data_IF_698553954576
#
_entry.id   IF_698553954576
#
_cell.length_a   1.000
_cell.length_b   1.000
_cell.length_c   1.000
_cell.angle_alpha   90.00
_cell.angle_beta   90.00
_cell.angle_gamma   90.00
#
_symmetry.space_group_name_H-M   'P 1'
#
loop_
_entity.id
_entity.type
_entity.pdbx_description
1 polymer ?
#
# COMPACT_ATOMS: atom_id res chain seq x y z
N UNK A 1 -28.26 -26.24 -79.75
CA UNK A 1 -28.24 -27.01 -78.48
C UNK A 1 -26.90 -26.24 -77.73
N UNK A 2 -27.91 -25.84 -76.74
CA UNK A 2 -26.48 -25.22 -75.36
C UNK A 2 -25.30 -24.94 -75.83
N UNK A 3 -25.36 -23.32 -75.64
CA UNK A 3 -23.69 -22.69 -75.55
C UNK A 3 -24.16 -22.56 -73.94
N UNK A 4 -23.21 -22.75 -72.89
CA UNK A 4 -23.02 -23.18 -72.04
C UNK A 4 -23.12 -21.99 -71.17
N UNK A 5 -23.84 -21.00 -70.13
CA UNK A 5 -23.23 -19.69 -69.52
C UNK A 5 -22.81 -20.07 -68.30
N UNK A 6 -22.61 -19.20 -67.38
CA UNK A 6 -22.30 -18.92 -66.05
C UNK A 6 -21.32 -20.19 -64.88
N UNK A 7 -20.42 -19.27 -64.47
CA UNK A 7 -20.04 -18.06 -63.60
C UNK A 7 -19.01 -18.38 -62.76
N UNK A 8 -18.29 -17.31 -62.84
CA UNK A 8 -17.37 -16.59 -61.16
C UNK A 8 -16.69 -17.73 -60.78
N UNK A 9 -15.19 -17.32 -60.27
CA UNK A 9 -14.39 -17.11 -59.59
C UNK A 9 -14.29 -17.64 -58.35
N UNK A 10 -13.69 -18.46 -58.07
CA UNK A 10 -13.18 -19.31 -56.54
C UNK A 10 -11.77 -19.70 -56.72
N UNK A 11 -10.72 -18.64 -56.74
CA UNK A 11 -9.59 -18.92 -55.96
C UNK A 11 -9.03 -17.77 -55.37
N UNK A 12 -9.97 -17.13 -53.76
CA UNK A 12 -9.31 -16.47 -53.11
C UNK A 12 -10.19 -16.71 -51.50
N UNK A 13 -8.86 -17.36 -50.60
CA UNK A 13 -8.89 -17.14 -49.60
C UNK A 13 -9.37 -18.00 -48.95
N UNK A 14 -9.00 -18.97 -48.68
CA UNK A 14 -8.95 -20.18 -47.14
C UNK A 14 -8.47 -19.25 -46.33
N UNK A 15 -9.22 -18.66 -45.53
CA UNK A 15 -8.73 -17.88 -44.54
C UNK A 15 -8.92 -18.67 -43.48
N UNK A 16 -7.51 -19.74 -42.81
CA UNK A 16 -7.85 -20.04 -41.58
C UNK A 16 -8.21 -19.28 -40.74
N UNK A 17 -8.12 -19.40 -39.09
CA UNK A 17 -8.97 -18.40 -38.33
C UNK A 17 -8.23 -17.63 -37.76
N UNK A 18 -8.88 -16.58 -38.13
CA UNK A 18 -8.17 -15.19 -38.18
C UNK A 18 -7.08 -14.78 -36.91
N UNK A 19 -6.06 -15.05 -36.85
CA UNK A 19 -5.13 -14.59 -35.42
C UNK A 19 -5.96 -12.95 -34.97
N UNK A 20 -6.27 -12.85 -34.12
CA UNK A 20 -6.48 -11.94 -33.45
C UNK A 20 -5.32 -11.07 -32.92
N UNK A 21 -5.07 -9.99 -33.12
CA UNK A 21 -3.84 -9.02 -33.10
C UNK A 21 -3.91 -8.91 -31.80
N UNK A 22 -2.15 -8.68 -31.43
CA UNK A 22 -1.74 -9.02 -30.21
C UNK A 22 -1.48 -7.25 -29.99
N UNK A 23 -2.18 -6.96 -29.15
CA UNK A 23 -2.25 -5.48 -28.39
C UNK A 23 -0.84 -5.56 -28.03
N UNK A 24 -0.04 -4.29 -28.92
CA UNK A 24 1.21 -3.68 -28.58
C UNK A 24 1.65 -2.51 -27.43
N UNK A 25 0.52 -2.06 -27.67
CA UNK A 25 0.49 -0.64 -26.13
C UNK A 25 -0.37 -1.14 -24.99
N UNK A 26 0.38 -0.81 -23.80
CA UNK A 26 -0.23 -0.70 -22.42
C UNK A 26 -1.92 -0.16 -22.70
N UNK A 27 -2.21 0.66 -23.54
CA UNK A 27 -3.43 1.20 -23.40
C UNK A 27 -4.45 0.07 -24.51
N UNK A 28 -3.59 -0.42 -25.32
CA UNK A 28 -4.16 -1.68 -26.25
C UNK A 28 -4.90 -2.65 -25.45
N UNK A 29 -4.26 -3.75 -24.98
CA UNK A 29 -4.11 -4.15 -23.76
C UNK A 29 -5.37 -3.92 -22.70
N UNK A 30 -5.53 -2.41 -21.90
CA UNK A 30 -6.53 -2.27 -21.15
C UNK A 30 -8.22 -2.16 -22.22
N UNK A 31 -8.00 -1.74 -23.32
CA UNK A 31 -8.58 -1.66 -24.23
C UNK A 31 -9.51 -2.88 -24.44
N UNK A 32 -8.75 -4.01 -24.81
CA UNK A 32 -9.07 -5.22 -25.24
C UNK A 32 -9.80 -5.87 -23.97
N UNK A 33 -9.08 -5.56 -22.76
CA UNK A 33 -10.14 -6.21 -21.41
C UNK A 33 -11.12 -5.61 -21.16
N UNK A 34 -11.23 -3.79 -21.50
CA UNK A 34 -12.64 -3.54 -21.12
C UNK A 34 -13.75 -4.08 -22.41
N UNK A 35 -13.26 -4.17 -23.61
CA UNK A 35 -14.17 -4.80 -24.55
C UNK A 35 -14.70 -5.95 -24.83
N UNK A 36 -13.63 -7.52 -24.04
CA UNK A 36 -14.82 -7.92 -23.46
C UNK A 36 -15.53 -8.13 -22.05
N UNK A 37 -15.19 -6.98 -21.09
CA UNK A 37 -15.85 -6.73 -19.93
C UNK A 37 -17.22 -6.42 -20.67
N UNK A 38 -17.51 -5.49 -21.69
CA UNK A 38 -18.64 -4.86 -22.03
C UNK A 38 -19.20 -5.78 -22.88
N UNK A 39 -18.39 -7.36 -23.51
CA UNK A 39 -19.37 -8.28 -24.68
C UNK A 39 -20.34 -8.80 -23.95
N UNK A 40 -20.49 -8.46 -22.68
CA UNK A 40 -21.79 -9.18 -21.30
C UNK A 40 -21.51 -8.76 -20.26
N UNK A 41 -22.22 -7.51 -20.17
CA UNK A 41 -22.05 -6.36 -19.01
C UNK A 41 -23.47 -7.58 -18.45
N UNK A 42 -24.22 -8.59 -18.64
CA UNK A 42 -24.53 -8.78 -17.18
C UNK A 42 -23.82 -9.76 -16.31
N UNK A 43 -22.46 -10.22 -16.32
CA UNK A 43 -21.65 -11.35 -16.20
C UNK A 43 -21.18 -10.70 -14.97
N UNK A 44 -21.47 -11.01 -13.52
CA UNK A 44 -20.96 -10.74 -12.60
C UNK A 44 -19.50 -10.83 -12.53
N UNK A 45 -19.09 -9.46 -12.28
CA UNK A 45 -16.66 -9.31 -12.71
C UNK A 45 -16.46 -10.09 -10.70
N UNK A 46 -15.97 -11.38 -11.09
CA UNK A 46 -15.18 -11.91 -9.75
C UNK A 46 -13.71 -11.32 -10.04
N UNK A 47 -13.63 -10.52 -8.87
CA UNK A 47 -12.28 -9.83 -8.54
C UNK A 47 -11.71 -10.85 -7.81
N UNK A 48 -10.42 -10.96 -7.97
CA UNK A 48 -9.55 -12.18 -7.02
C UNK A 48 -9.68 -11.54 -6.10
N UNK A 49 -9.67 -12.40 -4.69
CA UNK A 49 -9.76 -12.19 -3.58
C UNK A 49 -7.97 -11.69 -3.22
N UNK A 50 -8.39 -11.91 -1.61
CA UNK A 50 -6.85 -11.69 -1.02
C UNK A 50 -5.45 -13.00 -1.50
N UNK A 51 -4.33 -12.51 -1.82
CA UNK A 51 -3.77 -13.74 -1.88
C UNK A 51 -4.11 -14.68 0.05
N UNK A 52 -4.25 -16.06 -0.50
CA UNK A 52 -4.34 -16.98 0.55
C UNK A 52 -3.11 -17.24 0.85
N UNK A 53 -2.76 -17.04 2.76
CA UNK A 53 -1.03 -17.60 3.38
C UNK A 53 -1.48 -19.25 2.58
N UNK A 54 0.02 -19.50 3.30
CA UNK A 54 0.40 -20.65 2.81
C UNK A 54 0.16 -21.84 4.11
N UNK A 55 -1.26 -22.49 3.92
CA UNK A 55 -1.20 -23.55 5.12
C UNK A 55 -1.39 -24.86 5.16
N UNK A 56 -0.19 -25.52 6.01
CA UNK A 56 -0.55 -26.80 5.61
C UNK A 56 -1.51 -27.55 6.35
N UNK A 57 -1.90 -28.68 5.63
CA UNK A 57 -3.13 -29.29 6.02
C UNK A 57 -2.90 -29.60 6.83
N UNK A 58 -4.06 -29.64 8.27
CA UNK A 58 -4.29 -30.63 9.51
C UNK A 58 -3.32 -32.04 9.57
N UNK A 59 -2.47 -32.50 10.31
CA UNK A 59 -2.87 -33.79 10.70
C UNK A 59 -3.75 -34.69 10.50
N UNK A 60 -3.68 -35.99 10.36
CA UNK A 60 -4.91 -36.56 10.44
C UNK A 60 -5.17 -37.26 11.95
N UNK A 61 -6.10 -37.14 12.74
CA UNK A 61 -6.66 -37.77 14.15
C UNK A 61 -6.00 -39.02 14.42
N UNK A 62 -6.77 -39.69 13.28
CA UNK A 62 -6.36 -41.40 13.48
C UNK A 62 -6.19 -41.61 12.14
N UNK A 63 -4.76 -42.25 12.18
CA UNK A 63 -4.18 -44.03 11.01
C UNK A 63 -4.79 -44.86 11.17
N UNK A 64 -5.66 -45.40 10.59
CA UNK A 64 -6.10 -46.56 9.87
C UNK A 64 -5.47 -47.57 9.73
N UNK A 65 -4.02 -47.18 9.47
CA UNK A 65 -3.09 -48.50 9.03
C UNK A 65 -1.87 -48.41 9.93
N UNK A 66 -1.75 -49.02 10.64
CA UNK A 66 -0.81 -48.70 11.61
C UNK A 66 -0.33 -49.94 12.16
N UNK A 67 0.69 -50.48 11.74
CA UNK A 67 1.59 -52.22 11.71
C UNK A 67 1.76 -52.00 13.39
N UNK A 68 2.45 -53.19 13.44
CA UNK A 68 2.21 -53.27 15.24
C UNK A 68 4.05 -53.14 15.13
N UNK A 69 4.19 -52.60 16.14
CA UNK A 69 5.50 -52.27 16.78
C UNK A 69 6.47 -52.50 16.67
N UNK A 70 5.84 -54.24 16.67
CA UNK A 70 7.16 -54.94 16.32
C UNK A 70 7.21 -55.97 15.29
N UNK A 71 6.27 -55.05 13.69
CA UNK A 71 6.48 -55.76 12.79
C UNK A 71 7.94 -54.95 11.72
N UNK A 72 8.03 -55.83 11.00
CA UNK A 72 9.30 -55.44 10.15
C UNK A 72 9.07 -54.31 9.18
N UNK A 73 10.20 -53.45 8.98
CA UNK A 73 9.94 -52.73 7.82
C UNK A 73 9.01 -53.51 6.35
N UNK A 74 7.67 -52.39 6.01
CA UNK A 74 7.24 -53.29 5.10
C UNK A 74 8.32 -51.87 3.57
N UNK A 75 7.51 -52.27 2.06
CA UNK A 75 8.18 -51.68 0.97
C UNK A 75 7.47 -50.80 0.69
N UNK A 76 6.11 -50.46 1.67
CA UNK A 76 5.88 -48.60 1.43
C UNK A 76 6.22 -47.54 2.70
N UNK A 77 7.11 -48.44 3.89
CA UNK A 77 7.53 -47.55 5.09
C UNK A 77 8.32 -46.03 4.56
N UNK A 78 9.01 -46.43 3.06
CA UNK A 78 9.71 -45.83 2.79
C UNK A 78 9.09 -44.43 2.29
N UNK A 79 8.35 -44.50 1.76
CA UNK A 79 7.17 -43.84 1.19
C UNK A 79 6.38 -43.12 2.15
N UNK A 80 6.11 -43.54 3.32
CA UNK A 80 5.27 -43.09 4.58
C UNK A 80 5.87 -42.00 5.26
N UNK A 81 7.66 -42.10 5.23
CA UNK A 81 8.57 -41.70 5.89
C UNK A 81 9.09 -40.87 4.57
N UNK A 82 9.00 -40.35 3.74
CA UNK A 82 9.35 -39.51 2.24
C UNK A 82 8.42 -38.32 2.98
N UNK A 83 6.95 -38.94 2.70
CA UNK A 83 6.09 -37.58 2.82
C UNK A 83 5.80 -36.87 4.06
N UNK A 84 5.76 -37.78 5.43
CA UNK A 84 5.95 -37.49 6.32
C UNK A 84 7.23 -36.54 6.76
N UNK A 85 8.33 -36.87 6.62
CA UNK A 85 9.70 -35.66 6.35
C UNK A 85 9.18 -34.25 5.89
N UNK A 86 9.24 -34.24 4.27
CA UNK A 86 9.10 -33.31 3.34
C UNK A 86 7.54 -32.76 4.67
N UNK A 87 6.05 -33.04 4.81
CA UNK A 87 5.25 -32.54 5.32
C UNK A 87 5.87 -31.48 6.96
N UNK A 88 7.11 -32.37 7.37
CA UNK A 88 7.45 -31.49 9.01
C UNK A 88 8.25 -30.31 8.26
N UNK A 89 9.46 -30.52 7.34
CA UNK A 89 10.13 -29.63 6.80
C UNK A 89 9.31 -28.44 6.11
N UNK A 90 8.76 -28.56 5.68
CA UNK A 90 7.10 -27.76 5.60
C UNK A 90 6.81 -26.98 6.44
N UNK A 91 6.48 -27.72 7.35
CA UNK A 91 5.62 -27.32 8.81
C UNK A 91 6.72 -26.34 9.52
N UNK A 92 8.39 -26.93 9.92
CA UNK A 92 9.21 -26.22 9.90
C UNK A 92 9.22 -25.08 9.55
N UNK A 93 9.33 -25.11 8.60
CA UNK A 93 10.04 -23.65 7.32
C UNK A 93 8.79 -22.86 7.67
N UNK A 94 7.31 -22.92 7.57
CA UNK A 94 6.47 -22.30 7.48
C UNK A 94 5.80 -21.85 8.73
N UNK A 95 6.16 -22.20 10.29
CA UNK A 95 6.77 -21.51 11.34
C UNK A 95 7.91 -20.39 11.40
N UNK A 96 8.80 -21.03 10.90
CA UNK A 96 10.25 -19.97 11.10
C UNK A 96 10.06 -18.60 9.74
N UNK A 97 9.44 -19.04 8.38
CA UNK A 97 9.10 -17.73 7.92
C UNK A 97 8.39 -16.90 8.62
N UNK A 98 6.76 -17.51 9.54
CA UNK A 98 6.03 -16.76 10.16
C UNK A 98 6.48 -16.15 11.46
N UNK A 99 7.90 -16.57 12.22
CA UNK A 99 8.52 -15.91 13.24
C UNK A 99 9.16 -15.26 12.91
N UNK A 100 9.73 -14.86 11.38
CA UNK A 100 10.74 -13.80 10.72
C UNK A 100 9.79 -12.61 10.07
N UNK A 101 8.64 -13.25 9.89
CA UNK A 101 7.48 -11.93 9.16
C UNK A 101 6.68 -11.06 10.43
N UNK A 102 6.81 -11.77 11.58
CA UNK A 102 6.44 -11.14 12.88
C UNK A 102 7.64 -10.11 13.21
N UNK A 103 8.61 -10.63 13.35
CA UNK A 103 9.78 -10.01 13.93
C UNK A 103 10.47 -8.90 13.04
N UNK A 104 10.34 -8.77 11.49
CA UNK A 104 10.44 -7.60 10.48
C UNK A 104 9.24 -6.86 10.90
N UNK A 105 7.56 -7.21 11.17
CA UNK A 105 6.82 -6.37 10.86
C UNK A 105 7.05 -5.48 12.43
N UNK A 106 7.04 -6.06 13.53
CA UNK A 106 7.04 -5.36 14.59
C UNK A 106 7.96 -4.56 14.31
N UNK A 107 9.59 -4.76 14.14
CA UNK A 107 10.76 -3.74 14.40
C UNK A 107 10.11 -2.36 13.08
N UNK A 108 9.60 -2.92 11.78
CA UNK A 108 8.86 -2.02 11.42
C UNK A 108 7.89 -1.17 11.93
N UNK A 109 7.25 -1.59 12.44
CA UNK A 109 6.15 -0.65 13.81
C UNK A 109 6.60 0.16 14.65
N UNK A 110 7.77 -0.04 15.37
CA UNK A 110 8.83 0.34 16.12
C UNK A 110 8.96 1.91 15.09
N UNK A 111 10.08 1.52 14.31
CA UNK A 111 10.73 2.30 13.31
C UNK A 111 9.87 3.50 12.96
N UNK A 112 8.68 2.73 12.28
CA UNK A 112 7.75 4.08 11.88
C UNK A 112 6.90 4.70 12.99
N UNK A 113 6.57 4.17 14.45
CA UNK A 113 6.40 5.23 15.57
C UNK A 113 6.88 5.93 16.10
N UNK A 114 8.44 5.57 16.34
CA UNK A 114 9.36 6.46 16.51
C UNK A 114 9.51 7.43 15.79
N UNK A 115 9.58 7.22 14.04
CA UNK A 115 9.63 8.27 13.46
C UNK A 115 8.30 9.35 13.22
N UNK A 116 7.30 9.08 13.33
CA UNK A 116 6.12 9.95 13.21
C UNK A 116 5.92 10.43 14.91
N UNK A 117 6.33 10.21 16.04
CA UNK A 117 6.23 10.53 17.67
C UNK A 117 7.77 11.67 17.13
N UNK A 118 8.62 11.71 16.29
CA UNK A 118 9.34 12.48 16.06
C UNK A 118 9.49 13.88 15.34
N UNK A 119 8.43 13.20 14.58
CA UNK A 119 7.76 14.48 13.50
C UNK A 119 6.92 14.76 14.12
N UNK A 120 5.69 14.32 14.85
CA UNK A 120 5.08 15.07 15.49
C UNK A 120 5.61 16.20 16.60
N UNK A 121 6.37 15.49 17.54
CA UNK A 121 7.09 16.91 18.10
C UNK A 121 7.70 17.56 17.43
N UNK A 122 8.18 17.52 16.01
CA UNK A 122 8.98 18.86 16.07
C UNK A 122 7.50 19.72 14.58
N UNK A 123 6.53 19.21 14.38
CA UNK A 123 5.61 19.83 14.18
C UNK A 123 4.78 20.72 15.24
N UNK A 124 4.71 20.55 16.38
CA UNK A 124 3.93 20.54 17.80
C UNK A 124 4.63 21.93 18.20
N UNK A 125 5.93 21.50 18.32
CA UNK A 125 6.97 22.61 18.82
C UNK A 125 7.12 23.79 17.66
N UNK A 126 6.92 23.81 16.41
CA UNK A 126 6.74 24.49 15.36
C UNK A 126 4.94 25.22 15.34
N UNK A 127 4.19 24.48 15.50
CA UNK A 127 2.88 24.60 15.70
C UNK A 127 2.20 26.18 16.71
N UNK A 128 3.24 25.52 18.23
CA UNK A 128 2.90 26.50 19.44
C UNK A 128 3.93 27.55 19.45
N UNK A 129 4.96 27.52 18.38
CA UNK A 129 5.86 28.99 17.73
C UNK A 129 4.84 29.51 17.01
N UNK A 130 4.21 29.44 16.25
CA UNK A 130 3.09 30.19 15.03
C UNK A 130 1.73 30.49 15.89
N UNK A 131 1.53 30.03 16.51
CA UNK A 131 0.16 29.93 17.40
C UNK A 131 0.58 31.17 18.87
N UNK A 132 1.57 31.06 19.22
CA UNK A 132 2.17 32.29 19.79
C UNK A 132 2.14 33.22 19.28
N UNK A 133 2.86 33.29 18.06
CA UNK A 133 2.75 34.73 17.08
C UNK A 133 1.84 35.14 17.03
N UNK A 134 0.61 34.26 16.14
CA UNK A 134 -0.52 34.37 16.02
C UNK A 134 -1.60 35.55 17.16
N UNK A 135 -1.41 35.09 18.60
CA UNK A 135 -2.04 35.62 19.96
C UNK A 135 -1.29 36.80 19.76
N UNK A 136 0.27 37.00 19.45
CA UNK A 136 0.62 38.07 20.23
C UNK A 136 0.33 39.55 18.75
N UNK A 137 0.23 38.85 17.37
CA UNK A 137 -0.34 39.76 16.49
C UNK A 137 -1.70 39.95 16.33
N UNK A 138 -2.34 39.53 17.15
CA UNK A 138 -3.97 39.78 17.48
C UNK A 138 -4.28 40.37 18.59
N UNK A 139 -3.39 40.23 19.57
CA UNK A 139 -3.43 41.22 20.91
C UNK A 139 -2.59 42.72 20.61
N UNK A 140 -2.09 42.39 19.58
CA UNK A 140 -1.11 44.18 19.23
C UNK A 140 -2.00 44.57 18.31
N UNK A 141 -3.04 44.23 17.21
CA UNK A 141 -3.88 45.11 16.24
C UNK A 141 -5.21 45.30 17.44
N UNK A 142 -5.42 44.71 18.38
CA UNK A 142 -6.67 44.99 18.83
C UNK A 142 -5.76 46.21 19.67
N UNK A 143 -5.13 46.09 20.60
CA UNK A 143 -4.80 47.04 21.71
C UNK A 143 -3.55 48.71 21.09
N UNK A 144 -4.15 48.70 19.75
CA UNK A 144 -3.71 50.15 19.28
C UNK A 144 -4.20 51.71 19.78
N UNK A 145 -5.32 51.12 20.90
CA UNK A 145 -5.69 52.88 21.10
C UNK A 145 -6.15 52.51 22.85
N UNK A 146 -5.36 52.67 23.28
CA UNK A 146 -5.25 52.58 24.76
C UNK A 146 -3.32 53.07 25.58
N UNK A 147 -3.02 54.28 25.72
CA UNK A 147 -1.97 54.58 26.50
C UNK A 147 -2.19 54.23 27.96
N UNK A 148 -0.79 53.85 28.24
CA UNK A 148 -0.18 54.05 29.69
C UNK A 148 0.10 53.04 30.38
N UNK A 149 1.29 52.16 30.04
CA UNK A 149 2.58 52.29 31.26
C UNK A 149 1.77 51.26 32.62
N UNK A 150 2.88 50.03 32.33
CA UNK A 150 3.02 50.10 33.88
C UNK A 150 4.00 48.57 33.63
N UNK A 151 5.05 49.10 34.54
CA UNK A 151 6.74 48.10 34.23
C UNK A 151 6.16 46.91 35.26
N UNK A 152 7.65 45.86 34.59
CA UNK A 152 7.70 44.83 35.47
C UNK A 152 7.18 43.64 34.85
N UNK A 153 8.05 43.10 34.32
CA UNK A 153 9.03 41.49 33.72
C UNK A 153 9.95 41.46 32.79
N UNK A 154 10.75 41.78 33.01
CA UNK A 154 11.86 41.54 32.29
C UNK A 154 12.25 39.79 33.32
N UNK A 155 11.80 38.65 32.35
CA UNK A 155 12.20 37.36 32.55
C UNK A 155 12.45 36.98 31.53
N UNK A 156 13.93 37.27 30.59
CA UNK A 156 14.85 36.16 30.23
C UNK A 156 14.20 35.15 29.59
N UNK A 157 13.97 34.50 28.62
CA UNK A 157 14.38 33.10 28.13
C UNK A 157 14.67 33.30 26.99
N UNK A 158 15.87 33.89 26.19
CA UNK A 158 16.73 33.29 25.04
C UNK A 158 16.96 32.12 25.05
N UNK A 159 16.42 30.89 24.58
CA UNK A 159 16.65 29.82 24.79
C UNK A 159 16.74 29.74 22.86
N UNK A 160 18.12 30.79 22.67
CA UNK A 160 19.00 30.18 21.02
C UNK A 160 19.98 29.71 21.60
N UNK A 161 19.97 28.42 20.88
CA UNK A 161 21.01 27.12 20.46
C UNK A 161 21.73 26.24 21.22
N UNK A 162 22.26 25.49 20.97
CA UNK A 162 22.16 24.24 21.40
C UNK A 162 21.36 23.23 21.88
N UNK A 163 21.42 21.55 21.60
CA UNK A 163 22.38 21.06 21.20
C UNK A 163 21.45 19.50 20.19
N UNK A 164 22.01 19.06 19.10
CA UNK A 164 20.97 18.07 18.28
C UNK A 164 21.65 17.97 17.21
N UNK A 165 22.99 17.83 16.91
CA UNK A 165 23.99 17.62 15.84
C UNK A 165 23.02 16.50 14.66
N UNK A 166 22.81 17.04 13.18
CA UNK A 166 22.90 15.97 12.66
C UNK A 166 22.69 16.73 11.45
N UNK A 167 24.87 16.76 11.38
CA UNK A 167 25.35 17.03 9.94
C UNK A 167 25.51 15.61 9.45
N UNK A 168 24.44 15.51 8.14
CA UNK A 168 24.78 14.94 6.78
C UNK A 168 23.57 14.61 6.34
N UNK A 169 22.70 15.75 5.16
CA UNK A 169 22.14 15.20 4.37
C UNK A 169 22.42 16.74 3.19
N UNK A 170 23.14 17.39 2.50
CA UNK A 170 23.47 18.35 2.01
C UNK A 170 23.24 17.60 0.79
N UNK A 171 21.69 17.24 -0.01
CA UNK A 171 20.94 17.28 -0.85
C UNK A 171 20.58 18.34 -1.04
N UNK A 172 21.50 19.28 -2.09
CA UNK A 172 20.52 20.72 -2.58
C UNK A 172 19.13 20.60 -2.63
N UNK A 173 18.68 21.59 -1.87
CA UNK A 173 17.03 21.63 -1.94
C UNK A 173 17.02 22.51 -3.02
N UNK A 174 17.18 21.83 -4.76
CA UNK A 174 16.54 22.20 -5.83
C UNK A 174 15.22 23.31 -5.16
N UNK A 175 15.09 24.49 -5.47
CA UNK A 175 13.80 25.53 -5.02
C UNK A 175 13.03 24.99 -6.40
N UNK A 176 11.90 24.77 -5.87
CA UNK A 176 11.11 24.28 -7.04
C UNK A 176 10.42 25.53 -7.47
N UNK A 177 11.30 26.09 -8.83
CA UNK A 177 10.99 27.56 -9.13
C UNK A 177 8.73 27.45 -9.09
N UNK A 178 8.54 28.26 -8.83
CA UNK A 178 7.30 28.00 -8.90
C UNK A 178 6.36 28.41 -10.09
N UNK A 179 6.32 27.69 -10.92
CA UNK A 179 5.73 27.32 -12.47
C UNK A 179 4.43 28.55 -12.14
N UNK A 180 4.71 29.25 -13.24
CA UNK A 180 3.29 30.22 -13.66
C UNK A 180 2.40 29.71 -13.75
N UNK A 181 1.03 30.60 -13.34
CA UNK A 181 -0.14 29.60 -14.23
C UNK A 181 -0.75 29.09 -12.37
N UNK A 182 -1.61 29.95 -11.88
CA UNK A 182 -2.67 29.31 -10.97
C UNK A 182 -3.61 28.47 -10.55
N UNK A 183 -3.20 27.17 -9.91
CA UNK A 183 -3.89 26.29 -9.51
C UNK A 183 -3.78 26.12 -7.98
N UNK A 184 -4.55 26.97 -7.77
CA UNK A 184 -4.59 26.77 -5.96
C UNK A 184 -5.43 25.54 -5.60
N UNK A 185 -4.92 24.43 -5.25
CA UNK A 185 -5.21 23.03 -5.04
C UNK A 185 -5.42 23.65 -3.07
N UNK A 186 -6.87 23.66 -3.42
CA UNK A 186 -7.63 23.62 -1.92
C UNK A 186 -8.00 22.25 -1.14
N UNK A 187 -7.25 22.07 -0.30
CA UNK A 187 -7.31 20.38 0.23
C UNK A 187 -8.79 20.93 1.46
N UNK A 188 -9.88 20.17 1.16
CA UNK A 188 -11.08 20.33 2.30
C UNK A 188 -11.22 19.45 3.15
N UNK A 189 -10.57 20.09 4.48
CA UNK A 189 -10.50 19.60 5.56
C UNK A 189 -11.74 19.07 6.04
N UNK A 190 -12.27 17.57 6.35
CA UNK A 190 -13.04 16.56 7.02
C UNK A 190 -13.48 17.56 7.95
N UNK A 191 -15.05 18.32 8.18
CA UNK A 191 -15.52 18.85 9.29
C UNK A 191 -15.55 18.36 10.52
N UNK A 192 -15.04 18.96 11.76
CA UNK A 192 -15.34 18.22 13.18
C UNK A 192 -16.76 19.10 13.53
N UNK A 193 -17.89 17.66 14.24
CA UNK A 193 -18.91 18.14 14.71
C UNK A 193 -18.90 19.46 15.52
N UNK A 194 -19.58 20.69 15.13
CA UNK A 194 -20.27 21.57 15.81
C UNK A 194 -21.40 22.28 15.58
N UNK A 195 -22.49 21.11 16.43
CA UNK A 195 -23.76 21.62 16.30
C UNK A 195 -24.03 21.61 17.94
N UNK A 196 -24.09 22.70 18.27
CA UNK A 196 -24.17 23.16 19.78
C UNK A 196 -25.78 24.06 19.69
N UNK A 197 -26.41 24.40 20.32
CA UNK A 197 -27.85 25.01 20.20
C UNK A 197 -28.48 25.41 19.34
N UNK A 198 -29.72 25.14 19.26
CA UNK A 198 -31.24 25.42 19.22
C UNK A 198 -32.35 24.43 20.33
#
# INVERSE_FOLDING_TARGET
MADSPAAAAADAAAAGPSRTPRPQTPQEVQAAAVARLLANPERAVRLPGPPKEKELRAPRDMIKNVSGSSAGAGSGEFHVYKHARRREYERVKLMEDKAKKEEETAAFAKRQAELAASTDAKTLKNRAKRDKKKARAKGGAGAAGGEKKAEGAAAGDAAAAADGEDEEREGKRRKIARAAEGASIAFKRPAGDSDDEA
#
